data_IF_621929748314
#
_entry.id   IF_621929748314
#
_cell.length_a   1.000
_cell.length_b   1.000
_cell.length_c   1.000
_cell.angle_alpha   90.00
_cell.angle_beta   90.00
_cell.angle_gamma   90.00
#
_symmetry.space_group_name_H-M   'P 1'
#
loop_
_entity.id
_entity.type
_entity.pdbx_description
1 polymer ?
#
# COMPACT_ATOMS: atom_id res chain seq x y z
N UNK A 1 -8.60 2.84 1.55
CA UNK A 1 -7.15 2.38 1.37
C UNK A 1 -7.07 1.00 1.12
N UNK A 2 -6.64 0.23 2.11
CA UNK A 2 -5.91 -1.09 2.29
C UNK A 2 -6.74 -2.24 1.50
N UNK A 3 -8.12 -1.94 1.26
CA UNK A 3 -8.54 -3.05 0.22
C UNK A 3 -8.16 -3.09 -0.99
N UNK A 4 -7.81 -1.62 -1.39
CA UNK A 4 -7.37 -1.67 -3.33
C UNK A 4 -6.02 -1.85 -2.78
N UNK A 5 -4.86 -1.98 -1.70
CA UNK A 5 -3.90 -2.43 -1.59
C UNK A 5 -3.79 -3.84 -1.62
N UNK A 6 -4.82 -4.29 -0.92
CA UNK A 6 -4.24 -5.86 -1.21
C UNK A 6 -4.79 -6.19 -2.19
N UNK A 7 -5.80 -5.95 -3.16
CA UNK A 7 -5.92 -6.01 -4.48
C UNK A 7 -4.76 -5.88 -5.56
N UNK A 8 -4.43 -5.00 -5.51
CA UNK A 8 -2.60 -4.89 -5.94
C UNK A 8 -1.84 -6.16 -6.21
N UNK A 9 -2.20 -6.68 -4.48
CA UNK A 9 -1.01 -7.39 -3.75
C UNK A 9 -1.69 -8.88 -4.68
N UNK A 10 -2.89 -9.18 -5.03
CA UNK A 10 -3.56 -10.56 -5.14
C UNK A 10 -2.96 -10.60 -7.00
N UNK A 11 -3.59 -9.05 -7.46
CA UNK A 11 -3.68 -9.44 -8.78
C UNK A 11 -2.06 -9.53 -9.33
N UNK A 12 -0.96 -9.23 -8.57
CA UNK A 12 0.32 -9.17 -8.87
C UNK A 12 1.01 -10.16 -8.38
N UNK A 13 0.90 -10.88 -7.24
CA UNK A 13 1.06 -12.29 -6.93
C UNK A 13 2.04 -11.70 -6.32
N UNK A 14 1.88 -10.94 -5.22
CA UNK A 14 2.71 -10.11 -4.33
C UNK A 14 2.16 -10.45 -2.53
N UNK A 15 3.41 -10.12 -1.41
CA UNK A 15 2.94 -9.83 -0.41
C UNK A 15 3.45 -8.30 -0.11
N UNK A 16 2.80 -8.84 1.32
CA UNK A 16 2.83 -7.01 1.64
C UNK A 16 4.57 -7.14 2.51
N UNK A 17 5.09 -8.70 2.18
CA UNK A 17 6.45 -8.55 3.06
C UNK A 17 7.20 -7.86 1.83
N UNK A 18 6.96 -8.40 0.93
CA UNK A 18 8.07 -7.76 -0.48
C UNK A 18 8.08 -6.91 -0.85
N UNK A 19 6.63 -6.35 -0.63
CA UNK A 19 5.92 -4.75 -0.53
C UNK A 19 7.00 -3.99 0.37
N UNK A 20 7.26 -4.24 1.58
CA UNK A 20 8.03 -3.55 2.92
C UNK A 20 9.61 -3.73 2.32
N UNK A 21 10.05 -4.88 1.60
CA UNK A 21 11.79 -4.52 1.20
C UNK A 21 11.21 -3.49 -0.34
N UNK A 22 10.66 -3.75 -1.08
CA UNK A 22 11.02 -3.09 -2.21
C UNK A 22 10.55 -1.37 -1.55
N UNK A 23 9.68 -1.04 -1.21
CA UNK A 23 9.51 0.30 -0.93
C UNK A 23 10.23 1.09 0.03
N UNK A 24 10.61 0.10 1.37
CA UNK A 24 11.24 0.55 2.60
C UNK A 24 10.25 0.96 3.66
N UNK A 25 8.85 0.54 3.43
CA UNK A 25 7.59 1.03 4.28
C UNK A 25 7.89 -0.08 5.34
N UNK A 26 7.44 -0.33 6.49
CA UNK A 26 7.58 -0.63 7.74
C UNK A 26 6.77 -1.90 7.38
N UNK A 27 6.97 -3.06 7.81
CA UNK A 27 5.79 -3.89 7.98
C UNK A 27 4.83 -3.71 9.13
N UNK A 28 5.41 -3.28 10.25
CA UNK A 28 4.47 -2.54 11.22
C UNK A 28 3.37 -1.83 10.68
N UNK A 29 3.85 -0.68 9.82
CA UNK A 29 2.89 0.46 9.04
C UNK A 29 1.80 -0.23 8.77
N UNK A 30 2.10 -1.10 7.57
CA UNK A 30 1.27 -2.11 7.06
C UNK A 30 0.01 -2.47 7.43
N UNK A 31 0.72 -2.82 8.49
CA UNK A 31 -0.31 -4.10 9.41
C UNK A 31 -1.28 -2.89 10.19
N UNK A 32 -0.42 -2.10 10.50
CA UNK A 32 -1.41 -0.92 11.38
C UNK A 32 -2.45 -0.46 10.24
N UNK A 33 -2.38 -0.33 9.07
CA UNK A 33 -3.11 0.51 7.86
C UNK A 33 -4.56 -0.71 7.92
N UNK A 34 -3.68 -2.21 7.98
CA UNK A 34 -4.63 -3.31 7.68
C UNK A 34 -5.81 -3.17 8.96
N UNK A 35 -5.68 -2.92 9.85
CA UNK A 35 -5.71 -3.43 11.26
C UNK A 35 -6.51 -2.03 11.86
N UNK A 36 -6.80 -0.76 10.82
CA UNK A 36 -7.40 0.17 11.05
C UNK A 36 -6.77 1.42 12.22
N UNK A 37 -5.82 0.80 12.79
CA UNK A 37 -4.72 1.84 13.71
C UNK A 37 -4.70 3.20 13.23
N UNK A 38 -3.82 3.23 12.27
CA UNK A 38 -3.14 4.21 11.35
C UNK A 38 -3.66 4.10 10.55
N UNK A 39 -3.78 5.44 9.51
CA UNK A 39 -3.87 5.55 7.48
C UNK A 39 -2.72 6.42 7.07
N UNK A 40 -2.17 5.50 5.81
CA UNK A 40 -1.00 6.19 5.05
C UNK A 40 -1.57 7.54 4.84
N UNK A 41 -0.26 8.36 5.58
CA UNK A 41 -0.23 9.71 4.79
C UNK A 41 0.25 9.50 3.04
N UNK A 42 0.10 10.68 2.50
CA UNK A 42 -0.07 10.83 0.80
C UNK A 42 1.84 10.65 0.48
N UNK A 43 2.45 11.14 1.28
CA UNK A 43 3.94 10.21 0.83
C UNK A 43 3.89 8.86 0.83
N UNK A 44 3.70 8.20 1.88
CA UNK A 44 3.43 6.27 1.45
C UNK A 44 2.42 6.64 0.75
N UNK A 45 1.57 6.72 0.10
CA UNK A 45 0.53 6.41 -0.97
C UNK A 45 1.01 6.57 -2.06
N UNK A 46 2.08 7.30 -2.19
CA UNK A 46 2.36 8.26 -4.09
C UNK A 46 3.65 6.82 -4.19
N UNK A 47 4.66 6.76 -2.83
CA UNK A 47 5.70 5.52 -2.89
C UNK A 47 4.65 4.43 -3.22
N UNK A 48 3.26 4.21 -3.08
CA UNK A 48 2.75 2.67 -3.03
C UNK A 48 2.23 3.09 -4.70
N UNK A 49 1.87 3.94 -5.13
CA UNK A 49 1.41 4.47 -5.97
C UNK A 49 2.61 4.26 -7.18
N UNK A 50 4.00 4.78 -7.21
CA UNK A 50 4.59 4.81 -7.93
C UNK A 50 5.24 3.27 -7.95
N UNK A 51 5.44 2.79 -6.83
CA UNK A 51 5.78 1.02 -6.99
C UNK A 51 4.99 0.38 -7.83
N UNK A 52 3.51 0.27 -7.34
CA UNK A 52 2.31 -0.30 -8.36
C UNK A 52 2.27 0.52 -10.01
N UNK A 53 2.95 1.48 -9.98
CA UNK A 53 2.38 1.91 -11.48
C UNK A 53 1.11 2.28 -11.85
N UNK A 54 0.69 2.84 -10.80
CA UNK A 54 -0.73 3.04 -10.69
C UNK A 54 -0.87 4.85 -10.43
N UNK A 55 -2.15 5.77 -10.79
CA UNK A 55 -2.49 6.92 -10.08
C UNK A 55 -2.19 7.09 -8.46
N UNK A 56 -1.61 8.04 -8.23
CA UNK A 56 -2.09 8.43 -6.88
C UNK A 56 -3.51 8.43 -6.31
N UNK A 57 -4.42 8.57 -7.38
CA UNK A 57 -6.16 9.15 -7.54
C UNK A 57 -6.39 7.41 -6.83
N UNK A 58 -5.90 6.49 -7.61
CA UNK A 58 -6.52 5.02 -7.13
C UNK A 58 -6.52 4.50 -5.33
N UNK A 59 -6.06 5.23 -5.40
CA UNK A 59 -5.80 5.14 -3.66
C UNK A 59 -6.26 5.71 -2.67
N UNK A 60 -7.02 6.91 -3.44
CA UNK A 60 -7.57 7.95 -2.78
C UNK A 60 -9.23 8.31 -3.21
N UNK A 61 -9.51 7.55 -4.25
CA UNK A 61 -11.06 7.26 -4.64
C UNK A 61 -11.49 5.87 -3.65
N UNK A 62 -12.74 6.01 -3.39
CA UNK A 62 -13.35 4.96 -2.82
C UNK A 62 -14.37 4.01 -3.71
#
# INVERSE_FOLDING_TARGET
>A
MYEKFERLLSERNLTSYKVSLATGIAQSSLSDWKRGISKPKVDKLQILADYFDVPLDYFLKE
#
